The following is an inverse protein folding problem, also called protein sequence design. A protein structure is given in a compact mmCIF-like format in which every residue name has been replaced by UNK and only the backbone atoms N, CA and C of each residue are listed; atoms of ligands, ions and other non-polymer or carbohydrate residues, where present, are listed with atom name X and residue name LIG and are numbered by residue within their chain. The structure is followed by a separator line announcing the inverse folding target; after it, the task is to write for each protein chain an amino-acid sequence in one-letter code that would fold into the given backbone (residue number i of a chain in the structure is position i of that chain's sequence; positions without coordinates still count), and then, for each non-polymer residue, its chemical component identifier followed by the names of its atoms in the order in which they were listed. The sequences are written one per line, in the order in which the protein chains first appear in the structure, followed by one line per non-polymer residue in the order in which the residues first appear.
data_IF_356422796239
#
_entry.id   IF_356422796239
#
_cell.length_a   1.000
_cell.length_b   1.000
_cell.length_c   1.000
_cell.angle_alpha   90.00
_cell.angle_beta   90.00
_cell.angle_gamma   90.00
#
_symmetry.space_group_name_H-M   'P 1'
#
loop_
_entity.id
_entity.type
_entity.pdbx_description
1 polymer ?
#
# COMPACT_ATOMS: atom_id res chain seq x y z
N UNK A 1 -2.87 -36.24 -2.17
CA UNK A 1 -1.94 -35.97 -1.39
C UNK A 1 -1.72 -34.46 -2.82
N UNK A 2 -0.80 -33.60 -1.63
CA UNK A 2 -0.62 -32.04 -1.94
C UNK A 2 0.90 -32.33 -1.94
N UNK A 3 1.88 -32.89 -3.56
CA UNK A 3 3.27 -33.21 -3.19
C UNK A 3 3.96 -32.60 -3.70
N UNK A 4 3.47 -30.80 -3.03
CA UNK A 4 4.98 -29.50 -3.06
C UNK A 4 5.63 -29.73 -2.39
N UNK A 5 6.51 -29.59 -2.17
CA UNK A 5 7.80 -29.00 -1.35
C UNK A 5 7.78 -27.83 -0.42
N UNK A 6 7.89 -27.65 0.55
CA UNK A 6 8.18 -26.62 1.48
C UNK A 6 9.78 -26.21 1.75
N UNK A 7 10.09 -25.24 1.31
CA UNK A 7 11.87 -24.79 1.08
C UNK A 7 11.95 -23.10 1.83
N UNK A 8 12.11 -23.15 2.58
CA UNK A 8 12.45 -21.72 3.54
C UNK A 8 13.45 -21.17 2.89
N UNK A 9 12.93 -19.37 2.75
CA UNK A 9 13.49 -18.53 2.01
C UNK A 9 13.44 -17.04 2.89
N UNK A 10 14.30 -16.48 3.26
CA UNK A 10 14.10 -14.86 3.31
C UNK A 10 13.60 -14.06 2.51
N UNK A 11 12.70 -13.19 2.95
CA UNK A 11 12.23 -12.08 2.41
C UNK A 11 13.35 -10.88 2.25
N UNK A 12 14.01 -10.69 0.97
CA UNK A 12 14.71 -9.68 1.16
C UNK A 12 14.79 -8.43 1.58
N UNK A 13 14.34 -7.86 0.89
CA UNK A 13 13.96 -6.64 1.35
C UNK A 13 13.36 -6.11 2.77
N UNK A 14 12.57 -7.11 3.72
CA UNK A 14 11.90 -6.99 4.77
C UNK A 14 12.87 -5.98 5.94
N UNK A 15 14.08 -6.35 5.70
CA UNK A 15 14.74 -5.21 7.21
C UNK A 15 14.60 -3.93 6.59
N UNK A 16 14.34 -3.54 5.55
CA UNK A 16 14.52 -2.11 4.64
C UNK A 16 13.17 -1.18 4.20
N UNK A 17 12.24 -2.29 4.48
CA UNK A 17 10.28 -2.16 4.49
C UNK A 17 9.60 -2.21 5.48
N UNK A 18 10.16 -3.04 6.40
CA UNK A 18 9.07 -3.42 7.60
C UNK A 18 9.92 -2.85 8.85
N UNK A 19 9.36 -1.88 9.18
CA UNK A 19 9.89 -1.84 10.86
C UNK A 19 9.92 -2.73 11.86
N UNK A 20 10.58 -2.59 12.78
CA UNK A 20 11.10 -3.68 13.47
C UNK A 20 9.73 -4.46 14.37
N UNK A 21 8.91 -3.96 14.50
CA UNK A 21 7.48 -4.72 15.08
C UNK A 21 7.17 -5.39 14.36
N UNK A 22 7.48 -5.56 12.73
CA UNK A 22 6.78 -6.16 12.24
C UNK A 22 5.84 -5.99 11.18
N UNK A 23 5.20 -4.65 11.69
CA UNK A 23 4.10 -4.09 11.21
C UNK A 23 3.90 -3.55 9.44
N UNK A 24 3.05 -3.94 9.42
CA UNK A 24 2.93 -2.68 7.94
C UNK A 24 2.81 -1.62 8.45
N UNK A 25 3.70 -0.47 7.79
CA UNK A 25 3.64 0.84 8.15
C UNK A 25 3.89 1.77 6.60
N UNK A 26 2.75 2.51 5.34
CA UNK A 26 3.12 3.00 4.49
C UNK A 26 3.88 3.95 4.58
N UNK A 27 3.87 4.71 6.15
CA UNK A 27 4.64 5.71 6.13
C UNK A 27 5.94 5.44 6.69
N UNK A 28 6.05 4.13 7.00
CA UNK A 28 7.72 4.20 7.35
C UNK A 28 8.63 4.45 5.88
N UNK A 29 9.78 4.84 6.43
CA UNK A 29 11.36 5.15 6.31
C UNK A 29 11.23 6.92 5.55
N UNK A 30 12.31 7.52 4.51
CA UNK A 30 12.14 8.54 4.14
C UNK A 30 10.97 8.87 3.40
N UNK A 31 10.60 9.98 2.83
CA UNK A 31 9.89 10.75 2.11
C UNK A 31 10.07 10.22 0.52
N UNK A 32 11.28 9.75 0.16
CA UNK A 32 11.71 9.17 -1.21
C UNK A 32 11.65 7.39 -1.27
N UNK A 33 11.38 6.55 -0.03
CA UNK A 33 11.49 5.20 0.39
C UNK A 33 10.40 5.03 0.70
N UNK A 34 8.78 5.52 0.89
CA UNK A 34 7.88 5.41 1.74
C UNK A 34 6.89 4.77 0.90
N UNK A 35 6.40 4.18 0.60
CA UNK A 35 4.49 3.78 -0.21
C UNK A 35 3.74 4.78 0.08
N UNK A 36 3.45 5.78 0.82
CA UNK A 36 2.52 7.04 1.14
C UNK A 36 3.19 7.98 0.44
N UNK A 37 4.55 8.31 0.15
CA UNK A 37 4.69 9.26 -1.16
C UNK A 37 3.85 9.22 -2.49
N UNK A 38 3.61 7.54 -2.48
CA UNK A 38 3.08 7.54 -3.91
C UNK A 38 1.29 7.80 -3.61
N UNK A 39 1.27 6.39 -2.83
CA UNK A 39 -0.25 6.64 -2.38
C UNK A 39 -0.97 8.50 -2.56
N UNK A 40 -0.40 9.17 -1.93
CA UNK A 40 -0.81 10.36 -1.62
C UNK A 40 -1.04 11.31 -3.04
N UNK A 41 0.08 11.43 -3.70
CA UNK A 41 0.25 11.62 -5.19
C UNK A 41 -1.00 10.99 -5.83
N UNK A 42 -0.72 9.79 -6.00
CA UNK A 42 -2.03 8.84 -7.34
C UNK A 42 -3.11 9.07 -6.67
N UNK A 43 -3.63 8.97 -5.59
CA UNK A 43 -5.34 8.98 -4.63
C UNK A 43 -5.47 10.78 -5.43
N UNK A 44 -4.77 11.74 -5.27
CA UNK A 44 -5.21 12.49 -5.73
C UNK A 44 -5.62 12.90 -7.20
N UNK A 45 -4.62 12.71 -7.48
CA UNK A 45 -4.97 12.72 -9.26
C UNK A 45 -6.01 11.37 -9.71
N UNK A 46 -6.05 10.45 -9.10
CA UNK A 46 -7.23 9.73 -9.55
C UNK A 46 -8.65 9.89 -8.82
N UNK A 47 -8.42 10.09 -7.75
CA UNK A 47 -9.92 10.69 -7.55
C UNK A 47 -10.56 11.86 -8.53
N UNK A 48 -9.75 13.34 -8.80
CA UNK A 48 -9.96 14.18 -9.49
C UNK A 48 -10.51 13.57 -11.06
N UNK A 49 -9.48 12.67 -11.34
CA UNK A 49 -9.82 12.01 -12.50
C UNK A 49 -10.97 11.45 -12.64
N UNK A 50 -11.62 10.26 -11.64
CA UNK A 50 -12.88 9.94 -11.59
C UNK A 50 -13.85 10.62 -11.72
N UNK A 51 -13.67 12.16 -10.55
CA UNK A 51 -14.87 12.86 -10.11
C UNK A 51 -15.43 13.54 -11.35
N UNK A 52 -14.19 14.01 -12.28
CA UNK A 52 -14.19 14.49 -13.13
C UNK A 52 -15.70 14.15 -14.20
N UNK A 53 -15.10 12.78 -14.41
CA UNK A 53 -15.84 11.99 -15.40
C UNK A 53 -17.59 12.17 -14.94
N UNK A 54 -17.51 11.83 -13.44
CA UNK A 54 -19.24 11.33 -12.68
C UNK A 54 -20.01 12.66 -13.89
N UNK A 55 -21.42 11.84 -13.89
CA UNK A 55 -22.40 13.14 -14.29
C UNK A 55 -23.19 12.93 -13.01
N UNK A 56 -24.36 14.14 -12.80
CA UNK A 56 -25.22 14.51 -11.72
C UNK A 56 -24.81 14.78 -10.57
N UNK A 57 -23.12 15.37 -10.28
CA UNK A 57 -23.05 16.17 -9.36
C UNK A 57 -21.76 16.82 -9.56
N UNK A 58 -22.05 17.96 -8.92
CA UNK A 58 -21.42 19.37 -8.64
C UNK A 58 -19.95 18.91 -7.94
N UNK A 59 -19.70 17.73 -7.03
CA UNK A 59 -18.77 17.59 -6.86
C UNK A 59 -17.34 17.00 -7.89
N UNK A 60 -16.59 17.53 -7.92
CA UNK A 60 -15.42 17.65 -9.04
C UNK A 60 -14.13 16.75 -8.64
N UNK A 61 -13.58 17.86 -7.40
CA UNK A 61 -12.54 17.74 -6.90
C UNK A 61 -12.50 16.75 -5.53
N UNK A 62 -10.86 16.47 -4.99
CA UNK A 62 -10.97 16.22 -3.82
C UNK A 62 -11.00 16.97 -2.59
N UNK A 63 -10.84 18.55 -3.18
CA UNK A 63 -11.28 19.50 -2.32
C UNK A 63 -12.61 19.81 -2.50
N UNK A 64 -13.42 19.11 -3.11
CA UNK A 64 -14.70 19.33 -2.91
C UNK A 64 -15.58 18.28 -1.88
N UNK A 65 -14.86 17.01 -2.02
CA UNK A 65 -15.22 16.14 -1.14
C UNK A 65 -15.39 16.81 0.51
N UNK A 66 -13.66 16.99 0.55
CA UNK A 66 -13.31 18.06 1.85
C UNK A 66 -14.47 18.96 2.08
N UNK A 67 -14.62 20.13 1.61
CA UNK A 67 -15.34 20.73 1.42
C UNK A 67 -17.15 20.61 2.14
N UNK A 68 -17.66 19.29 0.70
CA UNK A 68 -18.67 18.65 1.72
C UNK A 68 -18.54 17.89 3.14
N UNK A 69 -17.90 17.08 3.06
CA UNK A 69 -17.53 16.77 5.12
C UNK A 69 -17.60 17.94 5.82
N UNK A 70 -16.61 19.27 5.69
CA UNK A 70 -16.47 19.99 6.81
C UNK A 70 -17.94 20.63 6.56
N UNK A 71 -18.70 20.95 5.54
CA UNK A 71 -20.55 21.61 5.31
C UNK A 71 -21.69 20.80 6.40
N UNK A 72 -21.20 19.63 6.42
CA UNK A 72 -21.39 18.22 6.96
C UNK A 72 -21.25 17.47 7.94
N UNK A 73 -20.47 17.94 8.97
CA UNK A 73 -19.63 17.60 9.31
C UNK A 73 -19.77 16.45 10.43
N UNK A 74 -21.76 16.85 11.05
CA UNK A 74 -22.32 15.70 12.09
C UNK A 74 -22.86 14.38 11.38
N UNK A 75 -22.95 14.39 10.14
CA UNK A 75 -22.94 13.32 9.15
C UNK A 75 -21.73 12.78 8.53
N UNK A 76 -20.69 13.21 8.11
CA UNK A 76 -19.86 12.92 7.40
C UNK A 76 -18.33 12.65 7.99
N UNK A 77 -18.40 13.06 9.49
CA UNK A 77 -17.45 13.10 10.19
C UNK A 77 -16.03 13.47 9.67
N UNK A 78 -16.46 15.08 9.22
CA UNK A 78 -15.12 15.41 8.93
C UNK A 78 -13.85 15.54 10.01
N UNK A 79 -13.89 16.08 10.98
CA UNK A 79 -13.00 16.13 12.40
C UNK A 79 -13.15 14.94 13.46
N UNK A 80 -12.25 15.00 13.87
CA UNK A 80 -12.32 13.72 14.98
C UNK A 80 -13.18 13.78 16.02
N UNK A 81 -14.07 13.04 16.28
CA UNK A 81 -15.19 12.61 17.25
C UNK A 81 -16.38 13.18 16.14
N UNK A 82 -16.89 13.56 15.43
CA UNK A 82 -17.74 14.01 15.01
C UNK A 82 -18.69 12.75 14.44
N UNK A 83 -18.29 11.89 14.47
CA UNK A 83 -19.09 10.70 13.83
C UNK A 83 -18.30 9.12 14.19
N UNK A 84 -18.90 8.17 14.70
CA UNK A 84 -18.32 6.93 15.30
C UNK A 84 -17.76 6.29 14.45
N UNK A 85 -18.30 6.51 13.30
CA UNK A 85 -17.73 5.41 11.77
C UNK A 85 -16.73 6.15 11.55
N UNK A 86 -15.80 6.83 12.01
CA UNK A 86 -14.73 8.28 11.02
C UNK A 86 -14.23 8.64 12.57
N UNK A 87 -13.80 7.98 13.28
CA UNK A 87 -12.98 8.43 14.49
C UNK A 87 -12.04 9.78 14.69
N UNK A 88 -11.53 9.35 13.59
CA UNK A 88 -10.02 10.33 12.89
C UNK A 88 -10.32 11.59 12.55
N UNK A 89 -11.75 11.27 11.70
CA UNK A 89 -12.27 12.27 10.67
C UNK A 89 -12.05 11.87 9.39
N UNK A 90 -12.16 12.77 8.31
CA UNK A 90 -11.32 13.06 7.09
C UNK A 90 -9.31 13.67 7.01
N UNK A 91 -8.78 12.59 7.82
CA UNK A 91 -7.36 12.96 8.12
C UNK A 91 -6.64 12.71 7.10
N UNK A 92 -6.51 11.55 6.47
CA UNK A 92 -6.25 11.50 4.90
C UNK A 92 -6.33 12.49 4.01
N UNK A 93 -7.58 12.79 3.71
CA UNK A 93 -7.86 13.87 3.02
C UNK A 93 -7.36 15.33 3.13
N UNK A 94 -7.31 15.78 4.22
CA UNK A 94 -6.23 16.93 4.76
C UNK A 94 -4.98 16.55 4.80
N UNK A 95 -4.71 15.53 4.92
CA UNK A 95 -2.88 15.36 4.55
C UNK A 95 -2.93 15.36 2.71
N UNK A 96 -3.52 14.93 1.96
CA UNK A 96 -3.43 14.16 0.57
C UNK A 96 -3.69 15.59 -0.46
N UNK A 97 -5.00 16.62 0.07
CA UNK A 97 -5.30 17.47 -0.79
C UNK A 97 -4.22 18.98 -0.91
N UNK A 98 -3.28 18.84 0.04
CA UNK A 98 -2.18 20.27 0.11
C UNK A 98 -1.17 19.92 -1.13
N UNK A 99 -0.93 17.97 -1.20
CA UNK A 99 0.12 18.28 -2.62
C UNK A 99 -0.53 18.73 -3.89
N UNK A 100 -1.76 18.24 -3.92
CA UNK A 100 -1.96 18.50 -5.47
C UNK A 100 -2.01 17.95 -6.55
N UNK A 101 -1.44 16.60 -6.09
CA UNK A 101 -1.35 15.52 -6.98
C UNK A 101 0.16 15.91 -8.13
N UNK A 102 1.08 16.52 -7.75
CA UNK A 102 2.58 17.26 -8.38
C UNK A 102 3.40 16.12 -7.91
N UNK A 103 3.57 15.37 -9.32
CA UNK A 103 5.05 14.06 -9.52
C UNK A 103 6.22 14.55 -8.81
N UNK A 104 6.74 15.17 -7.89
CA UNK A 104 7.79 15.48 -7.94
C UNK A 104 9.37 14.87 -7.94
N UNK A 105 10.27 15.10 -7.23
CA UNK A 105 11.61 14.41 -7.07
C UNK A 105 11.50 12.99 -6.20
N UNK A 106 10.62 13.74 -5.47
CA UNK A 106 10.49 12.81 -4.17
C UNK A 106 9.86 11.41 -4.67
N UNK A 107 8.59 12.03 -5.07
CA UNK A 107 7.44 11.19 -6.24
C UNK A 107 8.08 9.92 -6.76
N UNK A 108 9.05 10.23 -7.93
CA UNK A 108 9.42 9.20 -9.01
C UNK A 108 10.67 8.89 -8.15
N UNK A 109 11.35 8.56 -6.97
CA UNK A 109 12.33 8.35 -6.29
C UNK A 109 11.46 6.88 -5.36
N UNK A 110 10.40 7.78 -4.67
CA UNK A 110 9.67 6.66 -3.54
C UNK A 110 8.98 5.72 -4.71
N UNK A 111 8.36 5.76 -6.04
CA UNK A 111 7.95 5.02 -7.03
C UNK A 111 9.35 4.19 -7.40
N UNK A 112 9.99 4.38 -7.78
CA UNK A 112 11.20 3.76 -8.22
C UNK A 112 11.40 2.60 -6.91
N UNK A 113 11.40 3.42 -5.81
CA UNK A 113 12.54 2.36 -4.87
C UNK A 113 10.96 1.48 -4.48
N UNK A 114 10.15 1.68 -4.58
CA UNK A 114 8.75 0.44 -4.24
C UNK A 114 8.74 0.02 -4.60
N UNK A 115 8.34 -0.08 -6.14
CA UNK A 115 8.90 -1.24 -7.64
C UNK A 115 9.94 -1.81 -7.07
N UNK A 116 11.24 -1.46 -7.32
CA UNK A 116 12.14 -2.19 -7.20
C UNK A 116 12.31 -3.40 -6.01
N UNK A 117 11.94 -2.73 -4.83
CA UNK A 117 11.84 -3.22 -3.59
C UNK A 117 11.01 -4.03 -3.41
N UNK A 118 9.94 -4.18 -3.62
CA UNK A 118 8.55 -4.99 -3.72
C UNK A 118 8.66 -6.01 -4.98
N UNK A 119 9.04 -5.90 -6.11
CA UNK A 119 9.88 -6.68 -6.90
C UNK A 119 10.95 -7.38 -6.97
N UNK A 120 11.40 -6.75 -7.99
CA UNK A 120 13.00 -7.06 -8.10
C UNK A 120 14.06 -7.73 -6.99
N UNK A 121 13.99 -6.76 -5.92
CA UNK A 121 14.37 -7.37 -4.44
C UNK A 121 13.86 -7.88 -3.57
N UNK A 122 12.09 -8.03 -4.24
CA UNK A 122 10.98 -8.36 -2.85
C UNK A 122 10.77 -10.01 -3.35
N UNK A 123 9.54 -9.89 -3.95
CA UNK A 123 9.30 -10.67 -4.36
C UNK A 123 10.32 -11.67 -5.51
N UNK A 124 10.49 -11.05 -6.11
CA UNK A 124 11.38 -12.08 -6.93
C UNK A 124 12.65 -12.57 -6.87
N UNK A 125 13.31 -12.01 -5.92
CA UNK A 125 14.51 -12.54 -5.33
C UNK A 125 14.57 -13.65 -4.40
N UNK A 126 13.21 -13.04 -3.62
CA UNK A 126 12.34 -14.60 -2.84
C UNK A 126 12.15 -15.91 -3.42
N UNK A 127 11.61 -15.41 -4.55
CA UNK A 127 11.08 -16.55 -5.42
C UNK A 127 12.39 -17.82 -5.89
N UNK A 128 13.71 -16.90 -6.18
CA UNK A 128 14.89 -17.81 -6.37
C UNK A 128 15.96 -17.96 -5.34
N UNK A 129 16.23 -19.26 -5.02
CA UNK A 129 16.41 -19.92 -3.89
C UNK A 129 17.71 -20.69 -4.40
N UNK A 130 18.73 -20.64 -3.40
CA UNK A 130 20.60 -21.45 -3.49
C UNK A 130 19.95 -22.81 -2.58
N UNK A 131 19.96 -23.58 -2.94
CA UNK A 131 19.51 -24.95 -1.67
C UNK A 131 21.06 -26.33 -2.47
N UNK A 132 21.41 -26.56 -1.58
CA UNK A 132 22.54 -27.30 -1.98
C UNK A 132 23.51 -27.31 -3.41
N UNK A 133 23.67 -25.59 -3.04
CA UNK A 133 24.74 -25.28 -4.64
C UNK A 133 24.18 -25.17 -6.01
N UNK A 134 23.03 -25.51 -5.69
CA UNK A 134 22.10 -25.32 -7.17
C UNK A 134 20.51 -24.66 -6.63
N UNK A 135 20.35 -23.26 -7.46
CA UNK A 135 19.04 -22.48 -7.84
C UNK A 135 17.93 -23.23 -8.44
N UNK A 136 17.25 -22.64 -7.62
CA UNK A 136 15.62 -23.26 -7.24
C UNK A 136 15.20 -21.97 -7.77
N UNK A 137 13.67 -22.20 -8.54
CA UNK A 137 12.67 -21.08 -8.76
C UNK A 137 12.02 -21.95 -8.02
N UNK A 138 11.22 -21.13 -7.33
CA UNK A 138 9.99 -21.49 -6.42
C UNK A 138 8.44 -21.17 -7.30
N UNK A 139 7.28 -21.73 -7.45
CA UNK A 139 6.42 -21.86 -7.95
C UNK A 139 5.16 -20.24 -6.83
N UNK A 140 5.87 -20.42 -6.02
CA UNK A 140 4.96 -19.15 -4.81
C UNK A 140 5.55 -19.17 -3.88
N UNK A 141 5.45 -17.65 -2.74
CA UNK A 141 5.54 -17.28 -1.57
C UNK A 141 4.15 -17.98 -0.38
N UNK A 142 4.50 -18.73 0.02
CA UNK A 142 3.79 -18.78 1.28
C UNK A 142 3.79 -17.92 2.48
N UNK A 143 2.99 -17.19 2.86
CA UNK A 143 3.18 -15.87 3.80
C UNK A 143 2.17 -16.41 4.90
N UNK A 144 3.06 -17.07 6.20
CA UNK A 144 2.13 -16.59 7.57
C UNK A 144 2.32 -15.61 8.45
N UNK A 145 2.06 -14.37 7.55
CA UNK A 145 1.90 -12.93 7.83
C UNK A 145 0.36 -12.43 8.74
N UNK A 146 0.45 -12.36 9.72
CA UNK A 146 -0.66 -12.12 10.54
C UNK A 146 -0.57 -10.59 10.48
N UNK A 147 0.42 -9.43 10.40
CA UNK A 147 0.55 -8.33 10.37
C UNK A 147 0.70 -7.70 8.94
N UNK A 148 0.47 -8.63 8.22
CA UNK A 148 0.30 -7.51 7.00
C UNK A 148 1.16 -7.30 6.47
N UNK A 149 2.33 -7.05 6.21
CA UNK A 149 3.94 -6.46 5.38
C UNK A 149 3.88 -7.93 4.21
N UNK A 150 3.90 -8.81 4.45
CA UNK A 150 3.90 -9.65 3.47
C UNK A 150 2.93 -9.29 2.20
N UNK A 151 1.62 -9.28 2.54
CA UNK A 151 0.50 -9.08 1.89
C UNK A 151 0.67 -7.57 0.89
N UNK A 152 1.03 -6.64 1.71
CA UNK A 152 1.21 -5.24 1.41
C UNK A 152 2.89 -5.49 0.50
N UNK A 153 3.91 -5.57 0.65
CA UNK A 153 4.83 -5.99 -0.21
C UNK A 153 3.97 -6.61 -1.68
N UNK A 154 3.36 -7.35 -1.74
CA UNK A 154 2.45 -8.44 -3.16
C UNK A 154 1.52 -7.34 -3.87
N UNK A 155 1.29 -6.36 -2.88
CA UNK A 155 0.14 -5.16 -3.38
C UNK A 155 1.11 -4.42 -4.24
N UNK A 156 2.36 -3.94 -3.99
CA UNK A 156 2.92 -2.65 -4.03
C UNK A 156 3.87 -3.24 -5.37
N UNK A 157 3.96 -4.61 -5.54
CA UNK A 157 4.62 -5.54 -7.15
C UNK A 157 3.35 -5.46 -8.15
N UNK A 158 2.12 -5.11 -7.56
CA UNK A 158 1.23 -5.40 -8.37
C UNK A 158 1.03 -6.75 -9.10
N UNK A 159 1.52 -7.77 -7.91
CA UNK A 159 0.92 -9.54 -7.91
C UNK A 159 -0.41 -9.74 -7.52
N UNK A 160 -0.76 -10.48 -8.13
CA UNK A 160 -1.99 -11.05 -7.48
C UNK A 160 -1.40 -12.14 -6.00
N UNK A 161 -2.13 -11.47 -5.40
CA UNK A 161 -2.27 -12.57 -3.53
C UNK A 161 -3.55 -12.87 -3.88
N UNK A 162 -3.57 -14.13 -4.80
CA UNK A 162 -4.84 -14.71 -4.64
C UNK A 162 -5.40 -15.70 -4.24
N UNK A 163 -4.52 -15.96 -2.91
CA UNK A 163 -4.44 -17.39 -2.39
C UNK A 163 -4.69 -17.47 -0.76
N UNK A 164 -5.62 -17.03 0.08
CA UNK A 164 -5.94 -16.64 1.51
C UNK A 164 -6.24 -17.71 1.87
N UNK A 165 -5.19 -18.80 2.53
CA UNK A 165 -6.16 -19.69 3.40
C UNK A 165 -6.29 -19.57 4.71
N UNK A 166 -7.30 -20.21 5.32
CA UNK A 166 -7.50 -20.31 6.30
C UNK A 166 -6.53 -21.65 6.95
N UNK A 167 -5.25 -21.39 7.60
CA UNK A 167 -4.83 -22.40 8.42
C UNK A 167 -5.35 -21.97 9.62
N UNK A 168 -6.11 -23.29 10.48
CA UNK A 168 -6.53 -23.58 11.78
C UNK A 168 -5.87 -22.71 12.58
N UNK A 169 -6.13 -21.90 13.61
CA UNK A 169 -5.75 -22.02 15.53
C UNK A 169 -5.03 -23.19 15.50
#
# INVERSE_FOLDING_TARGET
MAGGEIIHTDFPCAGERIPADGKWDWMYGEPSEREFTVAKVDAYNNINSYLAELQGTTMKTAEDIVAYADANSGTEGARAGDHAAFASGQDLFNEVVPYRGVKDGSYRKALSYTRRKSRDEGIDAALHVTKDGRSIELDALLLCDGRGAGQQIAAQAGMESSLKISAGR
#
